data_IF_930007618813
#
_entry.id   IF_930007618813
#
_cell.length_a   1.000
_cell.length_b   1.000
_cell.length_c   1.000
_cell.angle_alpha   90.00
_cell.angle_beta   90.00
_cell.angle_gamma   90.00
#
_symmetry.space_group_name_H-M   'P 1'
#
loop_
_entity.id
_entity.type
_entity.pdbx_description
1 polymer ?
#
# COMPACT_ATOMS: atom_id res chain seq x y z
N UNK A 1 -8.95 -41.24 -17.74
CA UNK A 1 -8.14 -40.48 -17.49
C UNK A 1 -8.25 -39.15 -16.73
N UNK A 2 -7.39 -39.77 -15.49
CA UNK A 2 -7.21 -39.20 -14.11
C UNK A 2 -7.53 -37.02 -14.58
N UNK A 3 -8.22 -36.51 -14.47
CA UNK A 3 -7.44 -34.80 -14.14
C UNK A 3 -6.95 -34.95 -12.97
N UNK A 4 -6.01 -34.31 -12.76
CA UNK A 4 -5.55 -33.98 -11.47
C UNK A 4 -5.60 -32.99 -11.12
N UNK A 5 -6.41 -32.40 -10.25
CA UNK A 5 -6.95 -31.48 -9.29
C UNK A 5 -5.25 -30.63 -8.47
N UNK A 6 -5.09 -29.43 -9.40
CA UNK A 6 -3.80 -28.61 -8.74
C UNK A 6 -4.28 -28.22 -7.25
N UNK A 7 -3.96 -28.58 -6.41
CA UNK A 7 -4.39 -27.94 -4.83
C UNK A 7 -3.67 -26.86 -5.10
N UNK A 8 -3.49 -25.59 -5.20
CA UNK A 8 -2.73 -24.74 -4.71
C UNK A 8 -3.21 -24.68 -3.11
N UNK A 9 -1.55 -24.74 -2.53
CA UNK A 9 -1.62 -24.66 -1.27
C UNK A 9 -1.63 -23.16 -0.63
N UNK A 10 -2.90 -23.25 0.56
CA UNK A 10 -3.41 -22.22 0.86
C UNK A 10 -2.34 -22.02 1.96
N UNK A 11 -1.37 -21.27 2.03
CA UNK A 11 -1.01 -20.40 3.40
C UNK A 11 -1.63 -20.44 4.55
N UNK A 12 -1.21 -21.52 5.55
CA UNK A 12 -2.02 -21.58 7.05
C UNK A 12 -2.16 -19.80 7.18
N UNK A 13 -3.40 -19.18 7.67
CA UNK A 13 -3.86 -18.11 8.15
C UNK A 13 -3.07 -17.98 9.88
N UNK A 14 -2.32 -17.43 10.22
CA UNK A 14 -1.66 -17.53 11.66
C UNK A 14 -2.90 -17.26 12.06
N UNK A 15 -2.33 -18.24 12.78
CA UNK A 15 -3.64 -18.63 13.75
C UNK A 15 -4.22 -17.79 15.42
N UNK A 16 -3.29 -16.44 15.26
CA UNK A 16 -3.81 -15.57 15.60
C UNK A 16 -4.70 -14.83 15.66
N UNK A 17 -5.13 -14.86 14.32
CA UNK A 17 -6.30 -13.78 13.75
C UNK A 17 -7.56 -14.40 14.26
N UNK A 18 -8.06 -15.61 13.89
CA UNK A 18 -9.09 -16.37 14.65
C UNK A 18 -9.34 -16.40 16.51
N UNK A 19 -8.41 -16.16 16.93
CA UNK A 19 -8.60 -16.35 18.09
C UNK A 19 -8.77 -14.94 18.52
N UNK A 20 -8.43 -13.52 18.07
CA UNK A 20 -8.54 -12.52 18.35
C UNK A 20 -9.45 -12.51 17.94
N UNK A 21 -10.19 -12.59 16.68
CA UNK A 21 -11.89 -12.27 16.46
C UNK A 21 -12.91 -13.04 17.73
N UNK A 22 -12.37 -13.81 17.55
CA UNK A 22 -13.21 -14.96 18.89
C UNK A 22 -13.27 -14.33 20.19
N UNK A 23 -11.85 -13.38 20.52
CA UNK A 23 -11.86 -12.79 21.90
C UNK A 23 -12.98 -11.71 21.87
N UNK A 24 -12.17 -10.89 21.27
CA UNK A 24 -13.46 -9.30 20.71
C UNK A 24 -15.06 -9.57 20.10
N UNK A 25 -15.26 -11.00 19.72
CA UNK A 25 -16.73 -11.21 20.12
C UNK A 25 -17.02 -11.43 21.32
N UNK A 26 -16.41 -12.23 22.19
CA UNK A 26 -16.79 -12.56 23.34
C UNK A 26 -16.55 -11.16 24.34
N UNK A 27 -16.14 -10.12 24.03
CA UNK A 27 -16.28 -8.99 25.09
C UNK A 27 -17.26 -8.53 25.00
N UNK A 28 -17.64 -8.35 23.09
CA UNK A 28 -18.86 -7.69 22.83
C UNK A 28 -20.16 -8.86 23.11
N UNK A 29 -19.78 -9.60 23.42
CA UNK A 29 -21.29 -10.68 24.05
C UNK A 29 -21.40 -10.44 25.26
N UNK A 30 -20.83 -9.73 26.12
CA UNK A 30 -21.10 -8.98 27.43
C UNK A 30 -20.84 -10.40 28.36
N UNK A 31 -19.93 -10.92 28.13
CA UNK A 31 -19.83 -12.65 29.52
C UNK A 31 -18.60 -11.71 30.22
N UNK A 32 -18.42 -12.00 31.23
CA UNK A 32 -17.71 -11.36 32.44
C UNK A 32 -16.35 -12.25 32.03
N UNK A 33 -15.40 -11.38 31.93
CA UNK A 33 -14.35 -12.40 31.71
C UNK A 33 -13.37 -11.40 33.01
N UNK A 34 -12.35 -12.11 33.12
CA UNK A 34 -11.29 -11.79 34.32
C UNK A 34 -10.40 -10.66 34.18
N UNK A 35 -9.68 -9.87 34.40
CA UNK A 35 -9.05 -8.75 34.49
C UNK A 35 -7.62 -9.00 33.60
N UNK A 36 -7.33 -9.96 34.03
CA UNK A 36 -6.23 -10.59 32.89
C UNK A 36 -6.23 -11.03 31.51
N UNK A 37 -7.20 -10.99 30.96
CA UNK A 37 -8.11 -11.49 30.17
C UNK A 37 -8.38 -9.94 29.14
N UNK A 38 -8.88 -9.24 30.23
CA UNK A 38 -9.47 -7.50 29.28
C UNK A 38 -8.22 -7.11 29.06
N UNK A 39 -6.97 -7.29 29.95
CA UNK A 39 -5.58 -6.31 29.80
C UNK A 39 -4.89 -7.26 28.69
N UNK A 40 -5.11 -8.55 28.56
CA UNK A 40 -3.88 -9.02 27.12
C UNK A 40 -4.83 -8.89 25.55
N UNK A 41 -6.05 -8.57 25.78
CA UNK A 41 -7.13 -8.11 24.33
C UNK A 41 -6.64 -6.84 24.15
N UNK A 42 -6.62 -5.96 25.13
CA UNK A 42 -6.37 -4.32 25.24
C UNK A 42 -4.77 -4.33 24.54
N UNK A 43 -3.66 -5.17 24.77
CA UNK A 43 -2.23 -5.35 24.51
C UNK A 43 -2.09 -5.61 23.21
N UNK A 44 -2.98 -6.89 22.88
CA UNK A 44 -3.02 -6.81 21.42
C UNK A 44 -3.62 -6.35 20.36
N UNK A 45 -4.58 -5.08 20.90
CA UNK A 45 -5.83 -4.56 20.18
C UNK A 45 -4.01 -3.01 19.85
N UNK A 46 -3.59 -2.68 20.89
CA UNK A 46 -2.57 -1.55 20.62
C UNK A 46 -1.24 -2.22 19.72
N UNK A 47 -0.98 -3.48 19.78
CA UNK A 47 -0.14 -3.96 18.90
C UNK A 47 -0.51 -4.31 17.91
N UNK A 48 -1.65 -4.52 17.36
CA UNK A 48 -2.09 -4.26 15.62
C UNK A 48 -2.37 -2.99 15.42
N UNK A 49 -2.93 -1.75 16.29
CA UNK A 49 -2.73 -0.63 15.79
C UNK A 49 -1.51 0.08 15.42
N UNK A 50 -0.61 -0.19 16.14
CA UNK A 50 1.24 0.10 16.24
C UNK A 50 1.27 -0.41 14.76
N UNK A 51 0.99 -1.57 14.58
CA UNK A 51 1.71 -2.19 13.00
C UNK A 51 1.21 -1.61 11.64
N UNK A 52 -0.39 -1.23 12.14
CA UNK A 52 -1.32 -0.50 11.01
C UNK A 52 -0.67 1.08 10.99
N UNK A 53 -0.18 1.58 12.07
CA UNK A 53 -0.05 3.00 12.19
C UNK A 53 1.65 3.17 11.50
N UNK A 54 2.43 2.04 11.77
CA UNK A 54 3.93 2.07 11.25
C UNK A 54 3.95 1.69 9.56
N UNK A 55 2.87 0.94 9.37
CA UNK A 55 2.48 0.47 7.67
C UNK A 55 2.02 1.80 7.20
N UNK A 56 0.90 2.56 7.68
CA UNK A 56 0.49 3.89 7.25
C UNK A 56 1.74 5.01 6.78
N UNK A 57 2.73 4.65 8.06
CA UNK A 57 3.59 5.88 7.85
C UNK A 57 4.86 5.46 7.25
N UNK A 58 5.38 3.89 6.44
CA UNK A 58 5.76 3.68 5.86
C UNK A 58 5.45 4.07 4.35
N UNK A 59 4.48 3.86 4.23
CA UNK A 59 3.59 4.48 2.96
C UNK A 59 3.21 5.92 2.90
N UNK A 60 3.06 6.62 3.59
CA UNK A 60 3.16 8.06 3.78
C UNK A 60 4.43 8.75 3.49
N UNK A 61 5.83 8.13 4.17
CA UNK A 61 6.64 8.52 3.93
C UNK A 61 7.52 7.98 2.28
N UNK A 62 6.67 6.78 1.72
CA UNK A 62 7.15 6.99 0.16
C UNK A 62 6.37 7.93 -0.42
N UNK A 63 5.11 8.53 -0.37
CA UNK A 63 4.52 9.34 -1.07
C UNK A 63 5.30 10.59 -1.06
N UNK A 64 5.39 11.34 0.40
CA UNK A 64 5.67 12.59 0.67
C UNK A 64 7.20 12.92 1.49
N UNK A 65 7.97 11.60 1.74
CA UNK A 65 9.18 12.30 2.57
C UNK A 65 9.31 11.68 3.74
N UNK A 66 10.18 11.22 4.37
CA UNK A 66 10.03 11.26 6.08
C UNK A 66 9.71 12.96 7.03
N UNK A 67 8.69 12.66 7.79
CA UNK A 67 8.58 14.26 8.75
C UNK A 67 7.41 14.13 8.73
N UNK A 68 7.16 15.77 9.29
CA UNK A 68 6.08 15.87 9.80
C UNK A 68 4.80 15.44 8.90
N UNK A 69 5.27 15.86 7.66
CA UNK A 69 4.20 15.83 6.72
C UNK A 69 3.43 14.03 6.37
N UNK A 70 4.23 13.34 6.61
CA UNK A 70 4.24 11.99 6.78
C UNK A 70 2.92 11.62 7.77
N UNK A 71 3.78 12.00 8.90
CA UNK A 71 2.99 11.58 10.13
C UNK A 71 1.51 12.70 9.76
N UNK A 72 0.98 13.76 9.11
CA UNK A 72 0.29 14.38 9.09
C UNK A 72 -0.37 13.95 8.07
N UNK A 73 -0.03 13.06 7.02
CA UNK A 73 -0.49 12.23 6.35
C UNK A 73 -1.50 10.51 6.90
N UNK A 74 -1.09 10.23 8.07
CA UNK A 74 -1.21 9.19 8.79
C UNK A 74 -2.65 9.43 9.33
N UNK A 75 -2.65 10.99 10.21
CA UNK A 75 -3.12 11.27 11.14
C UNK A 75 -4.27 11.60 10.77
N UNK A 76 -4.94 12.25 9.28
CA UNK A 76 -6.00 12.35 8.14
C UNK A 76 -6.49 11.21 7.60
N UNK A 77 -5.62 10.42 7.73
CA UNK A 77 -6.29 8.87 6.98
C UNK A 77 -6.86 8.01 8.06
N UNK A 78 -6.18 8.53 9.25
CA UNK A 78 -6.51 7.77 10.70
C UNK A 78 -8.72 8.54 10.67
N UNK A 79 -8.44 9.89 11.02
CA UNK A 79 -9.68 10.51 11.25
C UNK A 79 -10.21 10.15 9.70
N UNK A 80 -10.04 10.02 8.98
CA UNK A 80 -11.03 9.41 7.38
C UNK A 80 -11.50 8.02 7.37
N UNK A 81 -10.85 7.04 8.35
CA UNK A 81 -11.36 5.97 8.59
C UNK A 81 -12.22 5.31 9.82
N UNK A 82 -13.56 5.25 9.77
CA UNK A 82 -14.41 4.70 10.21
C UNK A 82 -14.32 2.74 10.48
N UNK A 83 -13.17 2.89 11.40
CA UNK A 83 -13.07 1.41 11.60
C UNK A 83 -14.05 0.67 12.51
N UNK A 84 -15.14 1.48 13.24
CA UNK A 84 -16.49 1.13 13.61
C UNK A 84 -17.20 0.19 12.58
N UNK A 85 -17.30 0.97 11.09
CA UNK A 85 -17.91 0.06 10.27
C UNK A 85 -17.39 -0.83 9.87
N UNK A 86 -15.79 -1.05 9.74
CA UNK A 86 -15.55 -2.39 9.19
C UNK A 86 -15.96 -3.73 9.37
N UNK A 87 -16.12 -4.65 8.78
CA UNK A 87 -16.40 -6.07 9.13
C UNK A 87 -15.82 -6.69 9.73
N UNK A 88 -14.49 -6.33 8.88
CA UNK A 88 -12.65 -7.48 9.54
C UNK A 88 -11.96 -6.49 9.52
N UNK A 89 -10.98 -7.04 10.05
CA UNK A 89 -9.53 -6.22 9.75
C UNK A 89 -8.69 -6.18 8.34
N UNK A 90 -9.04 -7.12 7.70
CA UNK A 90 -8.40 -6.95 6.37
C UNK A 90 -9.50 -5.63 5.25
N UNK A 91 -10.50 -5.30 5.73
CA UNK A 91 -11.13 -4.47 5.09
C UNK A 91 -11.03 -3.11 5.64
N UNK A 92 -10.83 -3.00 6.99
CA UNK A 92 -10.03 -1.50 7.63
C UNK A 92 -9.14 -1.07 7.27
N UNK A 93 -8.09 -2.43 6.90
CA UNK A 93 -6.66 -1.93 6.76
C UNK A 93 -6.69 -1.40 5.13
N UNK A 94 -7.55 -1.76 4.34
CA UNK A 94 -7.87 -1.54 2.99
C UNK A 94 -8.32 0.00 2.99
N UNK A 95 -9.43 0.26 3.96
CA UNK A 95 -9.64 1.32 3.86
C UNK A 95 -8.71 2.65 4.42
N UNK A 96 -8.14 1.96 5.48
CA UNK A 96 -7.38 3.08 5.88
C UNK A 96 -5.79 3.31 4.93
N UNK A 97 -5.56 2.51 3.91
CA UNK A 97 -4.63 2.51 2.79
C UNK A 97 -5.20 3.27 1.93
N UNK A 98 -6.47 3.46 1.44
CA UNK A 98 -7.22 4.14 0.62
C UNK A 98 -7.34 5.75 1.50
N UNK A 99 -7.92 6.04 2.28
CA UNK A 99 -8.10 7.04 3.27
C UNK A 99 -6.20 8.21 3.23
N UNK A 100 -5.17 6.73 2.99
CA UNK A 100 -3.84 8.01 3.13
C UNK A 100 -3.56 7.90 1.61
N UNK A 101 -4.20 6.94 1.03
CA UNK A 101 -3.40 7.43 -0.51
C UNK A 101 -4.36 8.64 -1.16
N UNK A 102 -5.65 8.69 -0.82
CA UNK A 102 -6.37 9.68 -0.74
C UNK A 102 -5.51 10.82 -0.83
N UNK A 103 -5.40 11.08 0.82
CA UNK A 103 -4.98 12.13 1.28
C UNK A 103 -3.65 12.65 0.92
N UNK A 104 -2.53 12.03 0.45
CA UNK A 104 -1.99 12.14 -0.34
C UNK A 104 -1.67 12.32 -1.51
N UNK A 105 -2.47 11.72 -2.49
CA UNK A 105 -2.86 12.51 -3.85
C UNK A 105 -3.41 14.04 -3.73
N UNK A 106 -3.96 14.38 -2.71
CA UNK A 106 -4.61 15.03 -2.37
C UNK A 106 -3.58 16.28 -1.84
N UNK A 107 -2.47 16.05 -1.17
CA UNK A 107 -1.29 16.79 -0.80
C UNK A 107 -0.54 17.44 -1.92
N UNK A 108 -0.13 16.22 -2.95
CA UNK A 108 0.69 16.15 -3.50
C UNK A 108 0.66 17.42 -4.77
N UNK A 109 -1.17 17.22 -5.36
CA UNK A 109 -1.80 18.26 -6.73
C UNK A 109 -2.03 19.32 -5.69
N UNK A 110 -2.06 19.63 -4.62
CA UNK A 110 -2.12 21.00 -3.80
C UNK A 110 -0.91 21.31 -3.80
N UNK A 111 0.29 20.61 -3.55
CA UNK A 111 1.57 21.64 -3.76
C UNK A 111 2.32 22.02 -4.67
N UNK A 112 1.85 21.21 -6.26
CA UNK A 112 2.74 21.55 -7.12
C UNK A 112 1.48 20.79 -7.93
N UNK A 113 0.38 21.78 -8.75
CA UNK A 113 -0.28 21.79 -9.76
C UNK A 113 0.28 21.29 -10.86
N UNK A 114 -0.66 20.31 -11.64
CA UNK A 114 -0.06 19.67 -12.86
C UNK A 114 0.94 18.71 -12.48
N UNK A 115 1.67 18.14 -11.24
CA UNK A 115 2.29 17.23 -11.15
C UNK A 115 1.85 15.95 -11.23
N UNK A 116 0.78 15.64 -11.50
CA UNK A 116 -0.30 14.12 -11.58
C UNK A 116 -1.41 14.20 -12.77
N UNK A 117 -0.39 15.19 -13.99
CA UNK A 117 -1.87 15.27 -15.17
C UNK A 117 -1.44 14.23 -15.83
N UNK A 118 -2.14 13.30 -16.26
CA UNK A 118 -2.40 11.93 -17.04
C UNK A 118 -1.25 12.47 -18.35
N UNK A 119 -0.56 11.60 -18.81
CA UNK A 119 0.30 11.65 -20.03
C UNK A 119 -0.79 11.95 -21.45
N UNK A 120 -0.37 12.73 -22.14
CA UNK A 120 -1.04 12.93 -23.34
C UNK A 120 -0.40 11.75 -24.46
N UNK A 121 0.67 11.54 -24.49
CA UNK A 121 1.07 10.41 -25.08
C UNK A 121 1.98 8.95 -24.62
N UNK A 122 1.52 7.82 -24.60
CA UNK A 122 2.42 6.85 -23.66
C UNK A 122 3.57 6.32 -24.30
N UNK A 123 4.48 6.89 -23.78
CA UNK A 123 5.66 6.35 -24.19
C UNK A 123 6.01 4.88 -23.97
N UNK A 124 5.80 4.24 -25.25
CA UNK A 124 5.99 2.59 -24.45
C UNK A 124 7.70 2.23 -23.96
N UNK A 125 7.19 1.76 -22.65
CA UNK A 125 9.40 1.55 -22.00
C UNK A 125 8.99 -0.12 -22.72
N UNK A 126 10.37 -0.81 -23.26
CA UNK A 126 10.57 -1.71 -23.19
C UNK A 126 10.06 -2.50 -22.37
N UNK A 127 9.76 -3.67 -22.61
CA UNK A 127 8.95 -4.60 -21.70
C UNK A 127 9.69 -5.54 -20.76
N UNK A 128 10.14 -5.03 -19.94
CA UNK A 128 11.22 -5.83 -18.68
C UNK A 128 10.35 -6.60 -17.40
N UNK A 129 9.12 -6.88 -18.08
CA UNK A 129 7.99 -7.51 -17.50
C UNK A 129 6.64 -7.83 -18.00
N UNK A 130 6.30 -8.83 -18.54
CA UNK A 130 5.01 -9.54 -19.10
C UNK A 130 3.50 -8.92 -18.58
N UNK A 131 2.31 -8.31 -19.64
CA UNK A 131 1.76 -7.80 -18.52
C UNK A 131 0.80 -9.09 -17.81
N UNK A 132 1.03 -9.92 -17.51
CA UNK A 132 0.25 -11.23 -16.70
C UNK A 132 1.48 -11.25 -15.20
N UNK A 133 2.76 -11.11 -15.79
CA UNK A 133 3.20 -10.91 -14.31
C UNK A 133 2.79 -8.69 -13.82
N UNK A 134 2.83 -8.09 -14.59
CA UNK A 134 2.73 -7.21 -14.22
C UNK A 134 1.21 -6.63 -13.39
N UNK A 135 0.39 -7.31 -13.59
CA UNK A 135 -0.83 -7.16 -13.12
C UNK A 135 -0.66 -8.15 -11.04
N UNK A 136 -0.37 -9.09 -11.23
CA UNK A 136 0.18 -9.41 -10.23
C UNK A 136 1.36 -8.90 -9.23
N UNK A 137 2.11 -8.05 -9.79
CA UNK A 137 3.18 -7.54 -9.40
C UNK A 137 2.87 -6.55 -7.96
N UNK A 138 3.73 -7.08 -6.75
CA UNK A 138 2.96 -6.20 -5.64
C UNK A 138 4.29 -6.46 -4.57
N UNK A 139 4.32 -5.76 -3.22
CA UNK A 139 5.44 -6.04 -2.69
C UNK A 139 4.47 -6.67 -0.96
N UNK A 140 4.54 -7.41 -0.62
CA UNK A 140 4.21 -7.95 0.18
C UNK A 140 4.63 -7.10 1.83
N UNK A 141 3.64 -6.80 2.65
CA UNK A 141 4.14 -6.16 4.04
C UNK A 141 5.61 -6.75 4.62
N UNK A 142 5.23 -7.77 4.44
CA UNK A 142 6.87 -8.30 5.10
C UNK A 142 7.91 -8.25 4.25
N UNK A 143 8.06 -8.16 3.14
CA UNK A 143 8.97 -7.33 2.08
C UNK A 143 9.37 -6.02 2.41
N UNK A 144 8.36 -5.51 2.74
CA UNK A 144 8.38 -3.77 2.40
C UNK A 144 9.09 -3.96 3.80
N UNK A 145 8.61 -4.24 5.15
CA UNK A 145 9.37 -4.24 6.21
C UNK A 145 10.98 -4.67 6.01
N UNK A 146 11.09 -5.73 5.69
CA UNK A 146 12.46 -6.15 5.50
C UNK A 146 13.44 -5.05 4.43
N UNK A 147 12.48 -4.48 3.12
CA UNK A 147 13.49 -3.86 2.44
C UNK A 147 13.70 -2.56 3.06
N UNK A 148 12.68 -2.14 4.45
CA UNK A 148 12.66 -0.52 4.96
C UNK A 148 13.56 -0.88 6.13
N UNK A 149 13.91 -2.22 6.98
CA UNK A 149 14.61 -2.58 8.05
C UNK A 149 16.21 -2.79 7.97
N UNK A 150 16.38 -3.33 6.28
CA UNK A 150 17.12 -3.85 6.33
C UNK A 150 18.54 -2.71 5.45
N UNK A 151 20.11 -3.51 5.22
CA UNK A 151 21.08 -2.48 4.63
C UNK A 151 20.69 -1.99 3.30
N UNK A 152 19.36 -2.42 2.70
CA UNK A 152 19.03 -1.71 1.11
C UNK A 152 18.06 -0.57 1.71
N UNK A 153 17.46 -0.54 3.03
CA UNK A 153 16.64 0.85 2.93
C UNK A 153 17.16 2.47 2.42
N UNK A 154 18.46 2.44 2.99
CA UNK A 154 18.87 4.03 1.89
C UNK A 154 19.06 3.81 0.31
N UNK A 155 19.04 2.61 -0.54
CA UNK A 155 18.95 2.90 -1.55
C UNK A 155 17.50 3.03 -1.96
N UNK A 156 16.73 2.09 -1.33
CA UNK A 156 15.29 1.90 -1.73
C UNK A 156 14.62 3.07 -1.77
N UNK A 157 15.19 3.92 -0.42
CA UNK A 157 14.40 5.24 -0.47
C UNK A 157 14.92 6.15 -1.71
N UNK A 158 16.35 6.51 -1.59
CA UNK A 158 16.58 7.34 -2.47
C UNK A 158 16.03 6.95 -3.86
N UNK A 159 15.74 5.35 -4.54
CA UNK A 159 15.19 5.54 -5.73
C UNK A 159 14.12 5.91 -5.68
N UNK A 160 12.89 5.43 -4.69
CA UNK A 160 11.89 6.05 -4.79
C UNK A 160 11.50 7.72 -5.12
N UNK A 161 12.53 8.38 -3.98
CA UNK A 161 12.42 9.58 -3.92
C UNK A 161 13.06 9.80 -5.34
N UNK A 162 13.78 9.60 -6.04
CA UNK A 162 14.58 10.07 -7.75
C UNK A 162 13.47 9.83 -8.57
N UNK A 163 12.30 8.84 -8.48
CA UNK A 163 10.86 8.68 -9.36
C UNK A 163 10.59 9.96 -9.59
N UNK A 164 9.70 10.18 -10.82
CA UNK A 164 8.63 11.33 -11.05
C UNK A 164 7.74 11.20 -10.92
N UNK A 165 6.98 12.01 -9.82
CA UNK A 165 5.99 12.12 -8.82
C UNK A 165 5.11 11.09 -9.27
N UNK A 166 4.61 11.20 -10.31
CA UNK A 166 3.51 10.27 -10.92
C UNK A 166 3.80 9.11 -11.07
N UNK A 167 5.10 8.65 -11.18
CA UNK A 167 5.74 7.31 -11.08
C UNK A 167 5.69 7.05 -9.38
N UNK A 168 6.20 7.74 -8.75
CA UNK A 168 6.29 7.71 -7.64
C UNK A 168 4.80 7.18 -6.81
N UNK A 169 3.74 8.19 -7.30
CA UNK A 169 2.61 8.04 -6.81
C UNK A 169 1.70 6.27 -7.63
N UNK A 170 1.96 6.46 -8.45
CA UNK A 170 1.57 5.29 -8.83
C UNK A 170 2.29 3.72 -8.68
N UNK A 171 3.43 3.58 -8.70
CA UNK A 171 4.17 2.69 -7.62
C UNK A 171 3.81 2.28 -6.59
N UNK A 172 3.51 3.42 -5.44
CA UNK A 172 2.97 2.92 -3.87
C UNK A 172 1.36 2.70 -3.79
N UNK A 173 0.88 3.15 -5.06
CA UNK A 173 -0.60 2.53 -4.72
C UNK A 173 -0.80 1.27 -5.23
N UNK A 174 0.22 1.21 -6.53
CA UNK A 174 -0.06 -0.35 -6.90
C UNK A 174 0.84 -1.54 -6.53
N UNK A 175 2.44 -1.53 -5.84
CA UNK A 175 2.71 -1.96 -5.14
C UNK A 175 2.91 -2.59 -3.68
N UNK A 176 2.77 -1.28 -3.23
CA UNK A 176 2.93 -1.21 -2.12
C UNK A 176 1.22 -1.04 -1.41
N UNK A 177 0.04 -0.24 -1.90
CA UNK A 177 -0.99 -0.65 -0.91
C UNK A 177 -1.61 -1.51 -1.58
N UNK A 178 -1.65 -1.71 -3.18
CA UNK A 178 -2.14 -2.94 -3.68
C UNK A 178 -3.62 -2.69 -3.94
N UNK A 179 -3.66 -1.39 -4.66
CA UNK A 179 -4.76 -0.66 -6.02
C UNK A 179 -4.88 -1.25 -7.12
N UNK A 180 -5.55 -1.87 -7.72
CA UNK A 180 -5.80 -2.38 -9.52
C UNK A 180 -5.40 -1.25 -9.77
N UNK A 181 -4.71 -0.87 -11.17
CA UNK A 181 -4.44 -0.41 -12.21
C UNK A 181 -5.90 0.92 -11.90
N UNK A 182 -7.25 0.32 -12.10
CA UNK A 182 -8.54 0.78 -12.77
C UNK A 182 -8.50 1.62 -11.09
N UNK A 183 -8.64 0.85 -10.26
CA UNK A 183 -8.66 1.77 -9.28
C UNK A 183 -8.10 3.09 -8.66
N UNK A 184 -6.53 2.75 -8.66
CA UNK A 184 -5.69 3.76 -8.85
C UNK A 184 -5.50 4.82 -9.83
N UNK A 185 -6.31 4.40 -11.14
CA UNK A 185 -6.49 5.22 -12.42
C UNK A 185 -8.09 6.62 -11.63
N UNK A 186 -8.91 5.78 -11.17
CA UNK A 186 -10.26 6.47 -10.54
C UNK A 186 -9.67 7.16 -9.03
N UNK A 187 -8.49 6.83 -8.44
CA UNK A 187 -7.89 7.86 -7.05
C UNK A 187 -7.35 8.95 -8.09
N UNK A 188 -6.41 8.68 -9.19
CA UNK A 188 -5.47 9.88 -9.55
C UNK A 188 -7.45 10.95 -10.72
N UNK A 189 -7.65 10.52 -11.03
CA UNK A 189 -8.74 11.15 -12.02
C UNK A 189 -9.25 11.71 -10.55
N UNK A 190 -10.55 11.41 -9.81
CA UNK A 190 -10.81 11.66 -9.03
C UNK A 190 -9.90 13.47 -7.88
N UNK A 191 -8.92 12.73 -7.09
CA UNK A 191 -8.27 13.22 -6.55
C UNK A 191 -6.77 13.89 -6.86
N UNK A 192 -6.55 14.29 -7.88
CA UNK A 192 -5.04 14.31 -8.58
C UNK A 192 -4.65 16.04 -9.44
N UNK A 193 -5.95 16.68 -8.72
CA UNK A 193 -6.35 18.20 -9.83
C UNK A 193 -6.16 18.09 -11.43
N UNK A 194 -6.14 19.44 -11.30
CA UNK A 194 -6.63 19.79 -12.73
C UNK A 194 -5.41 19.02 -13.44
N UNK A 195 -6.05 18.51 -14.41
CA UNK A 195 -5.10 17.62 -15.48
C UNK A 195 -5.22 16.04 -15.09
N UNK A 196 -5.82 15.31 -14.47
CA UNK A 196 -5.46 14.94 -13.84
C UNK A 196 -6.43 13.42 -14.46
N UNK A 197 -7.84 14.05 -14.33
CA UNK A 197 -9.24 13.63 -15.48
C UNK A 197 -8.89 12.94 -16.74
N UNK A 198 -7.90 12.89 -17.02
CA UNK A 198 -7.51 11.74 -18.28
C UNK A 198 -6.88 10.46 -17.35
N UNK A 199 -6.49 9.97 -16.49
CA UNK A 199 -5.71 8.96 -16.20
C UNK A 199 -6.87 7.64 -16.32
N UNK A 200 -6.23 6.70 -16.40
CA UNK A 200 -7.26 5.44 -17.12
C UNK A 200 -5.78 4.49 -16.79
N UNK A 201 -6.43 3.18 -16.68
CA UNK A 201 -6.19 1.71 -16.39
C UNK A 201 -4.55 1.51 -17.19
N UNK A 202 -4.95 1.75 -18.33
CA UNK A 202 -3.30 1.50 -19.43
C UNK A 202 -2.70 2.36 -18.97
N UNK A 203 -2.58 3.48 -19.12
CA UNK A 203 -1.27 4.54 -18.36
C UNK A 203 -1.22 4.01 -17.16
N UNK A 204 -1.98 3.85 -16.05
CA UNK A 204 -1.51 3.85 -15.11
C UNK A 204 -0.57 2.36 -15.43
N UNK A 205 -0.90 1.23 -15.84
CA UNK A 205 -0.04 0.18 -15.70
C UNK A 205 1.11 0.26 -16.78
N UNK A 206 1.25 1.00 -17.55
CA UNK A 206 2.55 1.78 -18.34
C UNK A 206 3.43 2.55 -17.60
N UNK A 207 2.81 3.50 -16.72
CA UNK A 207 3.83 4.17 -15.97
C UNK A 207 4.26 3.22 -14.75
N UNK A 208 3.60 2.35 -14.10
CA UNK A 208 4.12 1.17 -13.16
C UNK A 208 4.81 0.71 -14.22
N UNK A 209 4.91 -0.08 -14.84
CA UNK A 209 6.09 -1.01 -15.89
C UNK A 209 7.24 -0.30 -15.77
N UNK A 210 7.35 0.97 -16.37
CA UNK A 210 8.36 2.16 -16.44
C UNK A 210 9.07 1.97 -14.53
N UNK A 211 8.41 1.95 -13.69
CA UNK A 211 8.65 2.50 -12.07
C UNK A 211 9.51 0.74 -11.97
N UNK A 212 8.81 0.01 -12.55
CA UNK A 212 9.57 -1.68 -11.87
C UNK A 212 10.77 -1.78 -13.19
N UNK A 213 10.99 -1.61 -13.87
CA UNK A 213 11.81 -1.51 -14.74
C UNK A 213 12.98 -0.52 -14.32
N UNK A 214 12.52 0.27 -13.88
CA UNK A 214 13.84 1.16 -13.17
C UNK A 214 14.14 0.71 -12.03
N UNK A 215 13.29 -0.13 -11.29
CA UNK A 215 13.77 -1.36 -10.08
C UNK A 215 14.96 -1.73 -10.42
N UNK A 216 13.96 -2.92 -11.67
CA UNK A 216 15.29 -4.10 -11.93
C UNK A 216 17.01 -3.47 -12.49
N UNK A 217 16.90 -2.59 -12.86
CA UNK A 217 18.07 -2.07 -13.28
C UNK A 217 19.14 -1.37 -11.98
N UNK A 218 18.10 -0.71 -11.16
CA UNK A 218 18.82 -0.20 -9.58
C UNK A 218 19.60 -1.77 -9.17
N UNK A 219 18.90 -3.01 -8.86
CA UNK A 219 19.13 -3.72 -8.26
C UNK A 219 20.40 -4.82 -9.08
N UNK A 220 20.17 -5.12 -10.40
CA UNK A 220 21.52 -5.18 -11.09
C UNK A 220 22.65 -4.18 -10.94
N UNK A 221 22.53 -3.65 -10.97
CA UNK A 221 23.66 -2.09 -10.43
C UNK A 221 24.50 -2.05 -9.10
N UNK A 222 23.00 -2.91 -8.15
CA UNK A 222 23.79 -2.66 -6.94
C UNK A 222 24.94 -3.99 -6.48
N UNK A 223 24.34 -5.41 -7.35
CA UNK A 223 24.64 -6.53 -7.11
C UNK A 223 26.17 -6.57 -7.78
N UNK A 224 26.52 -5.42 -8.89
CA UNK A 224 27.87 -5.44 -9.36
C UNK A 224 28.84 -4.68 -9.23
N UNK A 225 28.83 -4.26 -7.72
CA UNK A 225 29.65 -3.59 -7.24
C UNK A 225 30.03 -4.33 -6.08
#
# INVERSE_FOLDING_TARGET
>A
MNTKDSLIPQQPIPAGADEFSKRVQGLLDGQPKDEATVSRVLEGMDDMLDRIAAGLYNMASMLVGEGEESIGLVERAVARTDISASSDAAEARRSSRRALCTAGIELIAGRKPGSLVAPEVLAHASTCITDDDLESAGISHGELESMLAGENRVSVKNWIESLPTETRVIFVLRAVAGFTAKETAEMLAEHGGKGAEGWNAEAVREIFRQGLCSLASQLIHATTR
#
